data_IF_653055225222
#
_entry.id   IF_653055225222
#
_cell.length_a   1.000
_cell.length_b   1.000
_cell.length_c   1.000
_cell.angle_alpha   90.00
_cell.angle_beta   90.00
_cell.angle_gamma   90.00
#
_symmetry.space_group_name_H-M   'P 1'
#
loop_
_entity.id
_entity.type
_entity.pdbx_description
1 polymer ?
#
# COMPACT_ATOMS: atom_id res chain seq x y z
N UNK A 1 19.60 26.65 -3.85
CA UNK A 1 20.26 27.60 -3.42
C UNK A 1 20.84 27.05 -2.01
N UNK A 2 19.44 27.56 -1.55
CA UNK A 2 19.30 27.50 0.60
C UNK A 2 19.48 26.01 1.20
N UNK A 3 19.40 25.19 0.39
CA UNK A 3 19.26 23.74 0.84
C UNK A 3 20.87 23.38 0.58
N UNK A 4 21.66 24.07 -0.32
CA UNK A 4 23.17 23.85 -0.56
C UNK A 4 24.03 25.29 0.39
N UNK A 5 22.99 25.80 1.00
CA UNK A 5 23.82 26.59 1.84
C UNK A 5 23.29 26.31 3.63
N UNK A 6 22.49 25.35 3.90
CA UNK A 6 22.49 24.19 5.00
C UNK A 6 20.92 24.69 5.51
N UNK A 7 20.23 24.60 4.94
CA UNK A 7 18.83 24.87 5.02
C UNK A 7 18.39 23.61 5.31
N UNK A 8 17.38 22.77 5.98
CA UNK A 8 16.75 21.49 6.03
C UNK A 8 15.83 21.48 5.02
N UNK A 9 16.16 20.42 4.17
CA UNK A 9 14.95 19.81 3.21
C UNK A 9 14.07 18.84 3.54
N UNK A 10 12.89 19.18 3.60
CA UNK A 10 11.84 18.28 4.35
C UNK A 10 10.84 18.29 3.17
N UNK A 11 10.03 16.81 2.83
CA UNK A 11 9.18 16.42 2.09
C UNK A 11 8.15 16.19 2.64
N UNK A 12 7.11 16.59 2.45
CA UNK A 12 5.41 15.78 2.93
C UNK A 12 4.89 14.10 2.44
N UNK A 13 5.45 14.27 1.52
CA UNK A 13 5.72 12.70 0.63
C UNK A 13 6.48 12.27 0.03
N UNK A 14 6.43 10.79 -0.71
CA UNK A 14 7.33 10.67 -1.51
C UNK A 14 6.50 10.25 -3.00
N UNK A 15 5.30 10.30 -2.84
CA UNK A 15 4.43 9.81 -3.80
C UNK A 15 4.94 10.32 -5.10
N UNK A 16 5.72 9.73 -6.32
CA UNK A 16 6.27 10.11 -7.89
C UNK A 16 5.55 10.34 -8.51
N UNK A 17 3.83 9.42 -8.63
CA UNK A 17 2.72 9.95 -9.30
C UNK A 17 1.16 10.17 -8.54
N UNK A 18 0.84 11.09 -9.44
CA UNK A 18 -0.29 11.54 -9.16
C UNK A 18 -1.82 11.10 -9.73
N UNK A 19 -2.41 10.33 -9.95
CA UNK A 19 -3.59 9.75 -10.94
C UNK A 19 -4.24 11.21 -11.25
N UNK A 20 -4.57 11.39 -12.29
CA UNK A 20 -5.71 12.73 -12.97
C UNK A 20 -6.55 12.15 -14.21
N UNK A 21 -7.35 12.68 -14.53
CA UNK A 21 -8.56 12.26 -14.87
C UNK A 21 -7.71 12.07 -17.06
N UNK A 22 -6.28 12.37 -16.84
CA UNK A 22 -5.53 12.27 -18.10
C UNK A 22 -4.53 10.92 -18.27
N UNK A 23 -4.89 10.58 -16.77
CA UNK A 23 -3.56 9.32 -16.55
C UNK A 23 -2.70 9.64 -15.37
N UNK A 24 -1.43 9.51 -15.32
CA UNK A 24 -0.66 9.62 -14.31
C UNK A 24 -0.07 11.00 -14.51
N UNK A 25 0.31 12.31 -13.91
CA UNK A 25 0.88 13.60 -13.40
C UNK A 25 1.88 13.47 -12.84
N UNK A 26 2.79 13.75 -12.75
CA UNK A 26 4.15 14.38 -11.52
C UNK A 26 3.67 14.32 -10.54
N UNK A 27 3.96 13.54 -9.39
CA UNK A 27 3.87 13.36 -8.12
C UNK A 27 4.58 14.52 -7.34
N UNK A 28 4.17 14.57 -6.57
CA UNK A 28 5.79 15.57 -5.23
C UNK A 28 7.04 15.00 -5.15
N UNK A 29 6.65 13.71 -5.03
CA UNK A 29 8.17 12.58 -4.96
C UNK A 29 8.90 12.75 -6.06
N UNK A 30 8.58 13.23 -7.15
CA UNK A 30 9.41 13.50 -8.63
C UNK A 30 9.87 14.59 -8.11
N UNK A 31 9.17 15.69 -7.67
CA UNK A 31 9.80 16.73 -7.65
C UNK A 31 10.94 17.32 -6.32
N UNK A 32 10.80 16.15 -5.79
CA UNK A 32 11.33 16.37 -4.29
C UNK A 32 13.25 15.62 -5.17
N UNK A 33 12.68 14.35 -5.82
CA UNK A 33 14.14 13.51 -6.40
C UNK A 33 14.85 14.84 -7.22
N UNK A 34 13.95 15.52 -7.98
CA UNK A 34 14.49 16.46 -8.78
C UNK A 34 15.78 17.55 -8.22
N UNK A 35 15.39 17.91 -6.69
CA UNK A 35 15.98 18.47 -5.71
C UNK A 35 16.29 18.16 -5.12
N UNK A 36 16.65 16.48 -4.86
CA UNK A 36 17.99 15.89 -4.22
C UNK A 36 18.95 15.69 -5.46
N UNK A 37 18.79 15.30 -6.38
CA UNK A 37 19.46 14.85 -7.46
C UNK A 37 20.48 16.42 -7.88
N UNK A 38 19.79 17.47 -7.71
CA UNK A 38 20.34 18.72 -7.88
C UNK A 38 21.59 19.43 -6.65
N UNK A 39 20.91 19.03 -5.41
CA UNK A 39 21.56 19.29 -4.23
C UNK A 39 22.42 17.99 -3.79
N UNK A 40 22.19 16.79 -4.33
CA UNK A 40 23.24 15.71 -3.25
C UNK A 40 22.55 15.76 -1.92
N UNK A 41 21.56 16.62 -1.54
CA UNK A 41 21.10 16.46 0.01
C UNK A 41 19.89 15.61 -0.05
N UNK A 42 19.75 14.58 0.70
CA UNK A 42 18.25 13.58 1.40
C UNK A 42 17.56 14.56 2.26
N UNK A 43 16.11 14.88 1.54
CA UNK A 43 14.90 15.29 2.44
C UNK A 43 14.65 14.43 3.12
N UNK A 44 14.38 15.17 4.31
CA UNK A 44 13.67 14.37 5.52
C UNK A 44 12.29 14.39 5.27
N UNK A 45 12.01 13.07 5.06
CA UNK A 45 10.20 12.88 5.12
C UNK A 45 9.30 12.91 6.25
N UNK A 46 8.23 14.13 6.42
CA UNK A 46 7.44 14.35 6.90
C UNK A 46 6.32 13.45 6.80
N UNK A 47 6.08 12.75 5.78
CA UNK A 47 4.60 12.04 5.22
C UNK A 47 5.32 10.76 4.42
N UNK A 48 3.90 10.08 4.12
CA UNK A 48 4.30 8.62 3.52
C UNK A 48 5.90 8.28 2.63
N UNK A 49 6.42 7.70 2.93
CA UNK A 49 6.15 6.42 3.55
C UNK A 49 6.46 6.49 4.98
N UNK A 50 7.08 7.34 5.98
CA UNK A 50 7.59 7.60 7.34
C UNK A 50 5.96 7.72 7.91
N UNK A 51 6.21 7.03 9.38
CA UNK A 51 5.66 6.73 9.93
C UNK A 51 4.97 8.12 11.37
N UNK A 52 5.59 9.17 11.09
CA UNK A 52 5.69 10.45 11.81
C UNK A 52 4.10 10.64 11.34
N UNK A 53 3.49 10.55 10.38
CA UNK A 53 1.94 11.30 9.94
C UNK A 53 1.21 10.39 10.79
N UNK A 54 1.18 9.17 10.32
CA UNK A 54 0.27 8.19 11.07
C UNK A 54 0.08 8.24 12.52
N UNK A 55 1.30 8.08 13.20
CA UNK A 55 1.40 7.83 14.47
C UNK A 55 0.93 9.51 15.23
N UNK A 56 1.01 10.43 14.17
CA UNK A 56 0.70 11.74 15.32
C UNK A 56 -0.96 11.58 14.84
N UNK A 57 -1.32 11.08 13.78
CA UNK A 57 -2.86 11.41 13.65
C UNK A 57 -3.67 10.36 14.29
N UNK A 58 -3.20 9.24 14.71
CA UNK A 58 -3.47 8.54 15.28
C UNK A 58 -3.71 9.11 17.06
N UNK A 59 -2.30 9.57 17.64
CA UNK A 59 -2.34 10.58 18.87
C UNK A 59 -3.65 11.80 19.18
N UNK A 60 -2.92 12.09 18.35
CA UNK A 60 -4.37 13.55 18.07
C UNK A 60 -6.08 12.85 18.49
N UNK A 61 -6.34 11.83 18.03
CA UNK A 61 -7.72 11.35 18.63
C UNK A 61 -7.58 10.47 19.37
N UNK A 62 -6.82 9.88 19.95
CA UNK A 62 -6.60 9.08 20.91
C UNK A 62 -6.94 7.53 20.65
N UNK A 63 -6.50 7.05 18.84
CA UNK A 63 -6.96 6.04 18.51
C UNK A 63 -6.37 4.85 19.22
N UNK A 64 -7.08 3.89 19.85
CA UNK A 64 -6.30 2.38 20.09
C UNK A 64 -5.80 1.47 19.12
N UNK A 65 -6.54 1.40 18.54
CA UNK A 65 -6.30 1.04 16.80
C UNK A 65 -6.47 1.01 15.64
N UNK A 66 -5.49 2.05 15.26
CA UNK A 66 -6.20 2.69 13.83
C UNK A 66 -5.71 1.89 12.69
N UNK A 67 -6.34 2.01 11.80
CA UNK A 67 -6.09 1.21 10.30
C UNK A 67 -5.97 2.46 9.56
N UNK A 68 -4.54 2.41 8.88
CA UNK A 68 -4.02 3.17 7.65
C UNK A 68 -4.86 2.52 6.71
N UNK A 69 -5.38 3.47 6.03
CA UNK A 69 -6.10 2.87 4.17
C UNK A 69 -5.25 3.65 3.34
N UNK A 70 -5.67 2.79 1.92
CA UNK A 70 -4.36 3.73 0.96
C UNK A 70 -4.63 2.47 -0.30
N UNK A 71 -4.15 3.66 -1.01
CA UNK A 71 -3.80 2.71 -2.75
C UNK A 71 -2.72 2.49 -3.16
N UNK A 72 -1.69 3.18 -2.36
CA UNK A 72 -0.11 2.73 -2.75
C UNK A 72 0.49 2.14 -2.12
N UNK A 73 1.09 0.89 -2.27
CA UNK A 73 1.92 0.09 -1.94
C UNK A 73 2.99 0.68 -0.74
N UNK A 74 4.25 1.48 -1.92
CA UNK A 74 4.75 1.98 -1.70
C UNK A 74 4.97 3.13 -0.29
N UNK A 75 4.12 3.85 -0.85
CA UNK A 75 3.69 4.79 0.24
C UNK A 75 3.10 4.50 1.84
N UNK A 76 1.81 4.65 1.43
CA UNK A 76 0.22 4.40 2.14
C UNK A 76 0.72 2.84 3.32
N UNK A 77 0.60 1.50 2.03
CA UNK A 77 0.96 0.86 3.11
C UNK A 77 2.05 0.55 3.81
N UNK A 78 3.26 0.68 3.30
CA UNK A 78 4.57 0.89 3.93
C UNK A 78 4.67 1.63 5.20
N UNK A 79 3.90 2.99 4.64
CA UNK A 79 3.73 4.05 6.05
C UNK A 79 3.15 3.29 7.25
N UNK A 80 2.13 2.97 6.92
CA UNK A 80 0.77 1.93 8.01
C UNK A 80 1.72 0.97 8.48
N UNK A 81 2.12 0.05 7.58
CA UNK A 81 3.56 -1.03 8.37
C UNK A 81 4.77 -0.20 9.12
N UNK A 82 4.99 0.46 8.63
CA UNK A 82 6.18 1.13 9.73
C UNK A 82 5.85 2.08 10.76
N UNK A 83 4.40 2.46 11.01
CA UNK A 83 3.73 2.91 11.85
C UNK A 83 3.39 1.97 12.81
N UNK A 84 3.23 0.59 12.88
CA UNK A 84 2.88 -0.18 13.49
C UNK A 84 1.48 -0.63 13.64
N UNK A 85 0.99 -0.50 12.18
CA UNK A 85 -0.85 0.03 12.23
C UNK A 85 -1.28 -1.30 11.54
N UNK A 86 -2.54 -1.53 11.61
CA UNK A 86 -3.05 -2.49 10.52
C UNK A 86 -3.02 -1.87 9.45
N UNK A 87 -2.95 -2.22 8.29
CA UNK A 87 -3.15 -1.36 7.03
C UNK A 87 -4.47 -2.22 5.69
N UNK A 88 -5.07 -1.48 5.75
CA UNK A 88 -6.30 -1.38 4.18
C UNK A 88 -5.66 -0.77 3.18
N UNK A 89 -5.50 -2.03 1.70
CA UNK A 89 -5.31 -1.84 0.47
C UNK A 89 -6.61 -1.62 -0.31
N UNK A 90 -7.10 -0.36 -0.77
CA UNK A 90 -8.42 -0.48 -1.56
C UNK A 90 -7.69 -0.67 -3.05
N UNK A 91 -8.02 -1.70 -3.87
CA UNK A 91 -8.05 -1.54 -5.36
C UNK A 91 -7.99 -0.67 -6.39
N UNK A 92 -9.14 0.65 -5.77
CA UNK A 92 -9.39 1.54 -7.14
C UNK A 92 -8.36 2.67 -7.28
N UNK A 93 -7.24 2.23 -6.80
CA UNK A 93 -6.16 3.53 -6.75
C UNK A 93 -5.12 3.17 -7.82
N UNK A 94 -3.54 3.52 -7.60
CA UNK A 94 -2.82 3.38 -7.96
C UNK A 94 -2.24 1.91 -8.21
N UNK A 95 -2.24 1.16 -7.02
CA UNK A 95 -1.40 -0.69 -6.80
C UNK A 95 -2.08 -1.54 -7.05
N UNK A 96 -2.07 -2.12 -8.35
CA UNK A 96 -3.17 -3.37 -8.27
C UNK A 96 -2.69 -4.51 -8.16
N UNK A 97 -3.55 -5.25 -8.45
CA UNK A 97 -3.27 -6.87 -8.20
C UNK A 97 -1.92 -7.40 -8.51
N UNK A 98 -1.21 -7.19 -9.52
CA UNK A 98 0.08 -7.83 -9.54
C UNK A 98 1.19 -7.30 -8.47
N UNK A 99 0.84 -5.72 -8.78
CA UNK A 99 2.15 -5.22 -7.59
C UNK A 99 1.58 -5.74 -6.05
N UNK A 100 0.97 -5.88 -5.50
CA UNK A 100 0.47 -6.95 -4.26
C UNK A 100 0.62 -8.14 -4.75
N UNK A 101 1.22 -8.73 -5.34
CA UNK A 101 1.31 -10.27 -5.61
C UNK A 101 2.61 -10.13 -5.42
N UNK A 102 3.38 -9.50 -5.88
CA UNK A 102 4.90 -8.97 -6.23
C UNK A 102 5.38 -8.23 -5.00
N UNK A 103 4.53 -7.95 -3.74
CA UNK A 103 4.63 -6.48 -2.75
C UNK A 103 5.92 -7.38 -2.01
N UNK A 104 6.69 -6.86 -1.46
CA UNK A 104 7.87 -6.84 -0.28
C UNK A 104 7.31 -6.78 0.74
N UNK A 105 7.72 -7.76 1.72
CA UNK A 105 7.36 -7.85 2.95
C UNK A 105 6.70 -6.09 3.86
N UNK A 106 7.40 -5.06 3.35
CA UNK A 106 7.46 -4.44 4.50
C UNK A 106 6.13 -3.61 3.84
N UNK A 107 5.66 -3.68 2.55
CA UNK A 107 4.64 -3.13 1.91
C UNK A 107 3.56 -4.37 1.50
N UNK A 108 3.13 -5.66 2.59
CA UNK A 108 2.27 -6.00 2.61
C UNK A 108 1.24 -5.69 3.67
N UNK A 109 -0.51 -5.48 2.79
CA UNK A 109 -1.22 -5.01 3.77
C UNK A 109 -2.26 -6.05 4.29
N UNK A 110 -2.47 -5.49 5.52
CA UNK A 110 -2.97 -6.79 6.44
C UNK A 110 -4.59 -7.08 5.99
N UNK A 111 -4.88 -6.15 5.11
CA UNK A 111 -6.50 -6.63 4.79
C UNK A 111 -6.37 -5.94 3.13
N UNK A 112 -7.16 -6.09 2.42
CA UNK A 112 -7.02 -5.86 1.02
C UNK A 112 -8.66 -5.70 0.48
N UNK A 113 -9.40 -4.44 0.17
CA UNK A 113 -10.72 -4.66 -0.82
C UNK A 113 -10.71 -3.60 -2.19
N UNK A 114 -11.98 -4.40 -2.61
CA UNK A 114 -12.20 -4.11 -3.79
C UNK A 114 -12.47 -2.42 -4.15
N UNK A 115 -12.73 -1.49 -2.79
CA UNK A 115 -12.89 -0.60 -2.46
C UNK A 115 -13.49 0.16 -1.13
N UNK A 116 -13.87 1.50 -0.74
CA UNK A 116 -13.87 2.08 0.57
C UNK A 116 -14.90 1.12 1.04
N UNK A 117 -15.83 1.00 0.25
CA UNK A 117 -17.18 0.49 1.02
C UNK A 117 -17.08 -1.24 1.52
N UNK A 118 -15.95 -2.29 1.20
CA UNK A 118 -15.49 -2.92 2.22
C UNK A 118 -15.13 -2.51 3.64
N UNK A 119 -14.43 -1.49 3.62
CA UNK A 119 -14.48 -0.92 5.10
C UNK A 119 -15.52 -1.82 6.46
N UNK A 120 -16.81 -1.42 5.67
CA UNK A 120 -17.54 -2.09 6.76
C UNK A 120 -18.47 -3.76 6.92
N UNK A 121 -16.88 -4.51 6.01
CA UNK A 121 -17.38 -6.32 5.91
C UNK A 121 -16.80 -6.45 7.27
N UNK A 122 -16.86 -7.13 7.62
CA UNK A 122 -15.97 -8.16 8.75
C UNK A 122 -14.47 -8.17 8.33
N UNK A 123 -13.42 -8.03 9.69
CA UNK A 123 -12.49 -8.33 9.21
C UNK A 123 -11.68 -9.62 8.42
N UNK A 124 -12.75 -10.53 8.93
CA UNK A 124 -12.37 -12.12 7.97
C UNK A 124 -12.12 -12.27 7.09
N UNK A 125 -13.50 -11.10 6.59
CA UNK A 125 -13.39 -11.31 4.47
C UNK A 125 -12.89 -10.58 4.08
N UNK A 126 -11.97 -9.41 4.67
CA UNK A 126 -10.70 -8.90 4.44
C UNK A 126 -9.04 -9.33 4.18
N UNK A 127 -8.95 -9.91 5.08
CA UNK A 127 -7.48 -10.79 4.94
C UNK A 127 -7.83 -11.78 3.64
N UNK A 128 -6.15 -11.69 3.41
CA UNK A 128 -5.64 -13.03 2.69
C UNK A 128 -6.02 -14.41 3.30
N UNK A 129 -6.38 -15.32 2.12
CA UNK A 129 -6.92 -16.40 2.79
C UNK A 129 -8.09 -17.04 1.53
N UNK A 130 -7.97 -18.65 1.49
CA UNK A 130 -9.29 -19.06 0.60
C UNK A 130 -10.14 -18.52 1.10
N UNK A 131 -10.74 -17.99 -0.11
CA UNK A 131 -12.47 -17.32 -0.31
C UNK A 131 -13.34 -17.53 -1.40
N UNK A 132 -14.46 -17.52 -1.46
CA UNK A 132 -15.32 -17.45 -2.76
C UNK A 132 -15.12 -18.93 -3.33
N UNK A 133 -15.13 -20.12 -2.59
CA UNK A 133 -14.62 -21.43 -2.89
C UNK A 133 -13.50 -21.37 -3.94
N UNK A 134 -12.48 -20.45 -4.22
CA UNK A 134 -11.45 -20.70 -4.44
C UNK A 134 -10.56 -21.17 -3.52
N UNK A 135 -8.82 -21.91 -4.25
CA UNK A 135 -7.75 -22.63 -3.98
C UNK A 135 -6.59 -22.14 -4.49
N UNK A 136 -5.86 -21.99 -4.08
CA UNK A 136 -4.74 -21.46 -4.94
C UNK A 136 -3.03 -22.61 -4.28
N UNK A 137 -2.66 -22.63 -5.10
CA UNK A 137 -1.14 -23.19 -5.04
C UNK A 137 -0.08 -23.09 -5.45
N UNK A 138 0.95 -22.99 -5.15
CA UNK A 138 2.28 -22.91 -5.94
C UNK A 138 2.41 -24.15 -6.73
N UNK A 139 2.84 -23.85 -8.27
CA UNK A 139 3.53 -24.93 -8.80
C UNK A 139 5.01 -24.51 -9.45
N UNK A 140 6.07 -24.98 -8.80
CA UNK A 140 7.37 -24.22 -9.37
C UNK A 140 7.60 -22.84 -9.06
N UNK A 141 7.53 -22.11 -10.07
CA UNK A 141 7.34 -20.69 -9.95
C UNK A 141 6.26 -19.94 -10.48
N UNK A 142 5.06 -21.16 -10.74
CA UNK A 142 3.58 -20.51 -11.54
C UNK A 142 2.62 -20.19 -9.98
N UNK A 143 1.72 -19.62 -10.20
CA UNK A 143 0.65 -19.47 -8.63
C UNK A 143 -0.33 -20.35 -9.76
N UNK A 144 -1.28 -20.99 -9.46
CA UNK A 144 -2.11 -21.56 -10.16
C UNK A 144 -3.35 -21.61 -9.03
N UNK A 145 -4.33 -21.13 -9.42
CA UNK A 145 -6.18 -20.32 -9.11
C UNK A 145 -6.97 -21.24 -9.44
N UNK A 146 -7.47 -22.35 -8.71
CA UNK A 146 -8.85 -23.16 -9.21
C UNK A 146 -10.16 -22.76 -8.37
N UNK A 147 -11.37 -23.04 -9.05
CA UNK A 147 -13.05 -23.55 -8.25
C UNK A 147 -13.52 -22.01 -8.36
N UNK A 148 -14.08 -21.48 -7.37
CA UNK A 148 -15.09 -20.45 -7.33
C UNK A 148 -16.33 -20.98 -7.85
N UNK A 149 -17.16 -20.08 -8.19
CA UNK A 149 -18.48 -19.77 -8.87
C UNK A 149 -19.05 -18.56 -9.00
N UNK A 150 -20.16 -18.86 -10.03
CA UNK A 150 -20.95 -17.43 -10.39
C UNK A 150 -21.11 -16.51 -9.69
N UNK A 151 -20.76 -16.72 -7.99
CA UNK A 151 -21.08 -15.59 -6.77
C UNK A 151 -20.10 -15.26 -6.45
N UNK A 152 -18.43 -15.44 -7.03
CA UNK A 152 -17.32 -15.67 -6.31
C UNK A 152 -16.86 -14.43 -7.22
N UNK A 153 -16.08 -13.73 -6.51
CA UNK A 153 -15.77 -11.70 -6.59
C UNK A 153 -13.90 -12.41 -7.01
N UNK A 154 -13.56 -11.63 -7.94
CA UNK A 154 -12.07 -10.83 -8.25
C UNK A 154 -11.26 -11.00 -7.14
N UNK A 155 -11.72 -9.86 -6.12
CA UNK A 155 -11.08 -9.71 -5.08
C UNK A 155 -10.76 -11.05 -3.80
N UNK A 156 -12.06 -12.02 -4.06
CA UNK A 156 -11.86 -12.99 -3.34
C UNK A 156 -10.92 -13.94 -4.07
N UNK A 157 -10.78 -14.06 -4.96
CA UNK A 157 -9.71 -15.04 -5.78
C UNK A 157 -8.07 -14.58 -5.51
N UNK A 158 -7.94 -13.02 -5.79
CA UNK A 158 -6.75 -12.61 -5.58
C UNK A 158 -6.63 -12.30 -3.74
N UNK A 159 -7.58 -12.23 -2.80
CA UNK A 159 -7.04 -12.71 -1.28
C UNK A 159 -6.61 -13.94 -1.19
N UNK A 160 -7.32 -15.18 -1.95
CA UNK A 160 -6.78 -16.31 -2.20
C UNK A 160 -5.21 -16.68 -2.81
N UNK A 161 -5.18 -15.71 -4.13
CA UNK A 161 -3.91 -15.94 -4.28
C UNK A 161 -2.71 -15.41 -3.44
N UNK A 162 -3.02 -14.54 -2.69
CA UNK A 162 -2.06 -14.02 -2.36
C UNK A 162 -1.68 -14.52 -0.88
N UNK A 163 -2.02 -15.33 -0.33
CA UNK A 163 -1.71 -16.28 1.01
C UNK A 163 -0.88 -16.93 0.69
N UNK A 164 -0.98 -17.74 -0.62
CA UNK A 164 -0.04 -18.47 -1.39
C UNK A 164 0.94 -17.82 -1.93
N UNK A 165 0.90 -16.33 -2.19
CA UNK A 165 2.18 -16.18 -2.95
C UNK A 165 3.49 -15.33 -2.06
N UNK A 166 2.65 -14.64 -0.70
CA UNK A 166 3.33 -14.24 0.61
C UNK A 166 3.71 -15.32 1.46
N UNK A 167 3.68 -16.63 1.53
CA UNK A 167 3.96 -17.81 1.85
C UNK A 167 5.57 -18.19 1.13
N UNK A 168 5.84 -18.25 0.04
CA UNK A 168 6.87 -18.42 -0.89
C UNK A 168 8.05 -17.80 -0.36
N UNK A 169 9.04 -18.22 -0.41
CA UNK A 169 10.65 -17.44 0.34
C UNK A 169 11.02 -16.81 -0.34
#
# INVERSE_FOLDING_TARGET
MAIRQGAKFFASNLDTSLPIERGLAVGNGSLVAAIQSATGVEPVSAGKPEPAMFTFAAKQIGAKKPLAVGDRLDTDIAGGNSAAMDTFHVLTGVSGELELIEAPVESRPNFIGAGMHELALPVSVARPGAQGGFTARCDGHDLLLEGGDEKSTSVQALRTVLEVAWAMP
#
